data_IF_693209356447
#
_entry.id   IF_693209356447
#
_cell.length_a   1.000
_cell.length_b   1.000
_cell.length_c   1.000
_cell.angle_alpha   90.00
_cell.angle_beta   90.00
_cell.angle_gamma   90.00
#
_symmetry.space_group_name_H-M   'P 1'
#
loop_
_entity.id
_entity.type
_entity.pdbx_description
1 polymer ?
#
# COMPACT_ATOMS: atom_id res chain seq x y z
N UNK A 1 43.66 67.70 0.30
CA UNK A 1 42.72 68.44 -0.88
C UNK A 1 41.93 67.35 -1.59
N UNK A 2 40.52 67.35 -0.77
CA UNK A 2 39.08 67.38 -1.43
C UNK A 2 38.93 66.80 -2.71
N UNK A 3 37.49 65.93 -2.51
CA UNK A 3 36.37 66.08 -2.22
C UNK A 3 35.66 66.66 -3.86
N UNK A 4 35.30 65.94 -4.67
CA UNK A 4 33.46 65.68 -3.82
C UNK A 4 33.21 64.48 -4.96
N UNK A 5 32.68 63.73 -4.77
CA UNK A 5 31.22 62.71 -5.58
C UNK A 5 30.35 63.87 -6.58
N UNK A 6 30.05 62.89 -7.92
CA UNK A 6 28.87 62.64 -7.61
C UNK A 6 27.98 61.37 -8.43
N UNK A 7 27.27 60.14 -7.78
CA UNK A 7 25.75 60.13 -7.99
C UNK A 7 25.25 59.03 -8.62
N UNK A 8 24.58 57.90 -8.18
CA UNK A 8 23.46 57.76 -7.91
C UNK A 8 22.64 56.76 -6.99
N UNK A 9 21.67 56.76 -6.72
CA UNK A 9 21.08 56.09 -5.31
C UNK A 9 20.37 54.38 -6.05
N UNK A 10 20.50 53.47 -5.03
CA UNK A 10 19.40 53.34 -4.85
C UNK A 10 19.45 52.89 -3.33
N UNK A 11 18.47 53.12 -2.39
CA UNK A 11 17.92 53.09 -1.03
C UNK A 11 17.26 51.85 -0.85
N UNK A 12 17.70 50.63 -0.25
CA UNK A 12 17.02 50.38 0.75
C UNK A 12 15.60 48.96 0.90
N UNK A 13 15.57 48.38 1.47
CA UNK A 13 14.98 47.24 2.59
C UNK A 13 15.68 45.66 2.98
N UNK A 14 16.83 45.94 3.82
CA UNK A 14 16.14 45.06 5.20
C UNK A 14 15.24 43.66 5.15
N UNK A 15 15.51 42.99 5.67
CA UNK A 15 15.90 42.33 6.96
C UNK A 15 17.04 40.87 6.92
N UNK A 16 18.04 40.67 7.85
CA UNK A 16 18.60 39.61 8.14
C UNK A 16 18.01 39.11 9.76
N UNK A 17 17.26 38.16 9.46
CA UNK A 17 17.02 36.91 10.33
C UNK A 17 17.63 36.12 10.51
N UNK A 18 19.12 35.66 11.27
CA UNK A 18 20.21 34.27 11.26
C UNK A 18 19.39 33.80 12.16
N UNK A 19 18.60 33.05 11.99
CA UNK A 19 18.10 31.69 13.00
C UNK A 19 16.63 31.32 12.38
N UNK A 20 16.82 29.97 12.19
CA UNK A 20 15.54 28.79 12.39
C UNK A 20 14.27 29.18 11.35
N UNK A 21 14.13 28.77 10.54
CA UNK A 21 12.90 27.54 10.42
C UNK A 21 12.67 26.76 9.39
N UNK A 22 12.60 25.09 10.37
CA UNK A 22 13.04 23.59 9.42
C UNK A 22 11.59 23.37 9.70
N UNK A 23 10.78 24.42 8.78
CA UNK A 23 9.67 23.94 7.67
C UNK A 23 9.93 23.99 6.43
N UNK A 24 10.56 23.54 6.00
CA UNK A 24 10.62 22.96 4.44
C UNK A 24 10.45 21.49 4.68
N UNK A 25 9.79 21.23 5.38
CA UNK A 25 9.07 19.38 5.32
C UNK A 25 8.00 19.98 5.04
N UNK A 26 7.59 19.59 3.24
CA UNK A 26 6.46 19.26 2.82
C UNK A 26 6.40 17.76 3.26
N UNK A 27 5.93 18.26 4.09
CA UNK A 27 4.47 16.68 4.46
C UNK A 27 4.18 16.38 3.28
N UNK A 28 4.74 15.37 2.37
CA UNK A 28 4.73 13.85 2.25
C UNK A 28 3.20 13.47 2.71
N UNK A 29 2.31 13.90 2.58
CA UNK A 29 0.86 13.35 3.11
C UNK A 29 0.78 11.50 2.80
N UNK A 30 0.99 10.71 3.89
CA UNK A 30 1.30 9.73 3.63
C UNK A 30 0.24 8.85 2.58
N UNK A 31 0.37 8.92 1.41
CA UNK A 31 0.37 8.47 0.35
C UNK A 31 1.03 7.04 0.47
N UNK A 32 0.05 6.09 0.52
CA UNK A 32 -0.08 4.92 1.08
C UNK A 32 1.09 4.01 0.63
N UNK A 33 2.30 4.14 0.54
CA UNK A 33 3.27 3.77 -0.98
C UNK A 33 2.96 2.29 -1.25
N UNK A 34 3.11 1.51 -1.95
CA UNK A 34 2.81 -0.02 -2.61
C UNK A 34 3.31 -0.78 -1.54
N UNK A 35 4.59 -0.41 -0.74
CA UNK A 35 5.38 -1.28 0.04
C UNK A 35 4.28 -1.06 1.72
N UNK A 36 4.02 0.12 1.79
CA UNK A 36 3.13 0.19 3.01
C UNK A 36 2.11 -0.60 2.92
N UNK A 37 1.29 -0.14 1.88
CA UNK A 37 -0.49 -1.02 1.89
C UNK A 37 0.38 -2.56 1.05
N UNK A 38 1.34 -2.83 1.38
CA UNK A 38 1.64 -4.00 0.77
C UNK A 38 2.25 -4.81 2.53
N UNK A 39 2.50 -4.29 3.27
CA UNK A 39 3.43 -4.26 4.52
C UNK A 39 1.94 -5.04 5.54
N UNK A 40 0.80 -3.98 5.60
CA UNK A 40 -0.53 -3.64 6.22
C UNK A 40 -1.55 -4.58 5.55
N UNK A 41 -1.42 -5.27 3.74
CA UNK A 41 -2.21 -6.59 3.46
C UNK A 41 -1.89 -7.60 4.24
N UNK A 42 -0.40 -7.98 4.59
CA UNK A 42 0.33 -8.82 4.54
C UNK A 42 0.33 -9.32 6.36
N UNK A 43 0.07 -7.98 7.10
CA UNK A 43 -0.18 -7.82 8.72
C UNK A 43 -2.05 -8.47 8.59
N UNK A 44 -2.59 -8.15 8.32
CA UNK A 44 -4.15 -8.27 7.60
C UNK A 44 -4.43 -9.60 6.85
N UNK A 45 -3.50 -10.17 6.39
CA UNK A 45 -3.38 -11.31 5.21
C UNK A 45 -5.05 -12.39 5.67
N UNK A 46 -5.35 -12.55 6.85
CA UNK A 46 -6.28 -13.52 7.48
C UNK A 46 -7.66 -12.88 7.15
N UNK A 47 -8.11 -11.61 7.43
CA UNK A 47 -8.76 -10.79 7.33
C UNK A 47 -9.06 -10.30 5.99
N UNK A 48 -8.18 -10.17 5.14
CA UNK A 48 -8.01 -9.93 3.61
C UNK A 48 -8.52 -11.32 2.89
N UNK A 49 -8.45 -12.57 3.18
CA UNK A 49 -8.69 -13.37 2.38
C UNK A 49 -10.20 -14.34 2.97
N UNK A 50 -10.31 -13.77 4.54
CA UNK A 50 -11.85 -13.97 5.13
C UNK A 50 -12.71 -13.33 4.04
N UNK A 51 -12.32 -12.02 3.79
CA UNK A 51 -13.07 -10.75 3.08
C UNK A 51 -13.63 -11.72 1.82
N UNK A 52 -12.09 -11.88 0.92
CA UNK A 52 -11.82 -12.16 -0.21
C UNK A 52 -12.76 -13.56 -0.91
N UNK A 53 -12.73 -14.54 0.11
CA UNK A 53 -12.46 -15.76 0.51
C UNK A 53 -13.50 -16.35 0.84
N UNK A 54 -14.78 -16.22 1.32
CA UNK A 54 -15.47 -16.46 2.32
C UNK A 54 -15.22 -17.75 2.85
N UNK A 55 -15.46 -18.91 1.83
CA UNK A 55 -15.43 -20.11 1.69
C UNK A 55 -14.20 -20.95 1.71
N UNK A 56 -13.18 -20.17 2.13
CA UNK A 56 -11.74 -20.80 2.18
C UNK A 56 -11.81 -21.18 3.72
N UNK A 57 -10.43 -21.67 4.05
CA UNK A 57 -10.43 -22.58 5.35
C UNK A 57 -9.22 -22.73 5.40
N UNK A 58 -8.57 -22.08 7.02
CA UNK A 58 -7.43 -22.29 7.35
C UNK A 58 -7.08 -23.30 7.90
N UNK A 59 -5.61 -23.74 6.90
CA UNK A 59 -5.52 -25.05 7.56
C UNK A 59 -3.57 -24.94 8.08
N UNK A 60 -3.71 -24.83 9.25
CA UNK A 60 -2.11 -24.87 9.82
C UNK A 60 -1.80 -23.55 9.61
N UNK A 61 -0.69 -23.41 8.89
CA UNK A 61 0.11 -22.25 8.43
C UNK A 61 -0.26 -21.25 7.15
N UNK A 62 -1.22 -22.43 6.35
CA UNK A 62 -1.57 -22.11 5.38
C UNK A 62 -3.39 -21.61 5.11
N UNK A 63 -4.08 -20.97 3.90
CA UNK A 63 -5.45 -20.85 3.77
C UNK A 63 -5.40 -21.43 2.35
N UNK A 64 -6.45 -22.28 2.35
CA UNK A 64 -7.11 -23.34 1.21
C UNK A 64 -8.63 -23.03 0.74
N UNK A 65 -8.60 -22.97 -0.34
CA UNK A 65 -9.72 -22.25 -0.90
C UNK A 65 -9.82 -23.15 -2.45
N UNK A 66 -11.12 -23.11 -2.97
CA UNK A 66 -11.04 -23.69 -4.06
C UNK A 66 -11.22 -23.30 -5.88
N UNK A 67 -11.42 -21.89 -5.52
CA UNK A 67 -11.11 -21.18 -6.68
C UNK A 67 -10.47 -19.40 -6.07
N UNK A 68 -10.03 -18.38 -6.96
CA UNK A 68 -9.85 -17.49 -7.09
C UNK A 68 -11.46 -16.62 -6.80
N UNK A 69 -12.27 -17.49 -7.07
CA UNK A 69 -13.58 -16.86 -6.82
C UNK A 69 -14.26 -17.44 -5.69
N UNK A 70 -13.75 -17.95 -4.36
CA UNK A 70 -13.88 -18.20 -3.08
C UNK A 70 -15.09 -19.45 -3.65
N UNK A 71 -14.99 -20.63 -3.88
CA UNK A 71 -15.67 -21.66 -4.52
C UNK A 71 -15.07 -22.35 -3.39
N UNK A 72 -15.91 -23.69 -2.80
CA UNK A 72 -14.97 -24.70 -1.62
C UNK A 72 -14.22 -25.35 -2.63
N UNK A 73 -13.20 -25.86 -2.06
CA UNK A 73 -11.92 -26.50 -2.64
C UNK A 73 -10.69 -26.23 -1.95
N UNK A 74 -9.65 -27.41 -2.44
CA UNK A 74 -8.34 -27.20 -2.38
C UNK A 74 -7.04 -27.08 -3.41
N UNK A 75 -7.50 -26.49 -4.28
CA UNK A 75 -6.60 -25.93 -5.54
C UNK A 75 -6.25 -24.88 -5.08
N UNK A 76 -6.55 -23.92 -4.66
CA UNK A 76 -5.87 -22.52 -4.50
C UNK A 76 -4.96 -22.86 -3.09
N UNK A 77 -4.09 -21.90 -2.66
CA UNK A 77 -3.50 -22.63 -1.67
C UNK A 77 -2.82 -20.48 -1.29
N UNK A 78 -2.88 -20.52 -0.48
CA UNK A 78 -2.04 -19.16 0.33
C UNK A 78 -1.21 -19.38 1.35
N UNK A 79 -0.50 -19.15 1.79
CA UNK A 79 0.61 -19.14 2.80
C UNK A 79 0.48 -17.67 3.66
N UNK A 80 0.47 -18.36 5.35
CA UNK A 80 -0.42 -17.68 6.16
C UNK A 80 1.22 -17.38 7.15
N UNK A 81 2.42 -18.26 7.32
CA UNK A 81 3.09 -18.17 8.10
C UNK A 81 4.43 -18.16 7.53
N UNK A 82 5.41 -17.89 7.54
CA UNK A 82 6.89 -18.20 7.52
C UNK A 82 7.70 -17.13 6.74
N UNK A 83 8.46 -17.88 5.72
CA UNK A 83 9.06 -16.03 4.94
C UNK A 83 8.23 -16.04 3.62
N UNK A 84 7.03 -17.01 3.34
CA UNK A 84 6.48 -17.19 2.31
C UNK A 84 5.06 -16.28 2.37
N UNK A 85 4.83 -15.57 3.93
CA UNK A 85 3.46 -15.72 4.29
C UNK A 85 3.04 -13.92 3.05
N UNK A 86 1.89 -14.72 2.48
CA UNK A 86 0.83 -13.65 1.63
C UNK A 86 1.31 -14.17 -0.14
N UNK A 87 2.06 -15.24 -0.39
CA UNK A 87 2.14 -15.74 -1.17
C UNK A 87 1.46 -16.70 -1.50
N UNK A 88 1.15 -16.80 -2.72
CA UNK A 88 -0.27 -17.75 -3.28
C UNK A 88 -0.19 -18.59 -4.57
N UNK A 89 -0.72 -19.59 -4.54
CA UNK A 89 -0.54 -20.60 -5.84
C UNK A 89 -2.12 -21.44 -6.19
N UNK A 90 -2.62 -21.44 -6.78
CA UNK A 90 -3.17 -22.08 -7.77
C UNK A 90 -3.16 -23.31 -8.56
N UNK A 91 -2.80 -24.42 -8.08
CA UNK A 91 -2.86 -25.77 -8.27
C UNK A 91 -3.33 -26.40 -9.46
N UNK A 92 -4.44 -25.90 -10.09
CA UNK A 92 -5.61 -25.77 -10.99
C UNK A 92 -5.02 -25.41 -12.29
N UNK A 93 -4.82 -23.74 -12.00
CA UNK A 93 -4.44 -22.97 -12.95
C UNK A 93 -3.27 -23.20 -13.53
N UNK A 94 -2.29 -23.45 -12.31
CA UNK A 94 -0.34 -22.95 -12.22
C UNK A 94 -0.31 -21.61 -12.32
N UNK A 95 -0.84 -20.74 -11.54
CA UNK A 95 -1.12 -19.74 -11.46
C UNK A 95 -0.40 -19.27 -10.30
N UNK A 96 0.26 -18.43 -9.48
CA UNK A 96 0.86 -17.83 -8.51
C UNK A 96 1.69 -16.69 -8.78
N UNK A 97 1.53 -15.70 -7.41
CA UNK A 97 1.69 -14.39 -7.39
C UNK A 97 1.95 -14.23 -5.63
N UNK A 98 1.69 -12.68 -5.70
CA UNK A 98 1.99 -12.34 -3.93
C UNK A 98 0.25 -11.52 -3.42
N UNK A 99 0.61 -11.30 -2.03
CA UNK A 99 -1.27 -10.87 -1.80
C UNK A 99 -1.90 -9.96 -2.59
N UNK A 100 -1.19 -9.20 -3.49
CA UNK A 100 -1.76 -7.92 -4.28
C UNK A 100 -2.20 -8.27 -5.45
N UNK A 101 -1.33 -9.37 -5.89
CA UNK A 101 -1.81 -10.39 -7.38
C UNK A 101 -2.88 -11.26 -7.26
N UNK A 102 -2.79 -11.59 -5.74
CA UNK A 102 -3.93 -12.10 -5.03
C UNK A 102 -5.15 -11.35 -5.45
N UNK A 103 -4.96 -10.45 -4.76
CA UNK A 103 -6.19 -9.19 -4.74
C UNK A 103 -7.00 -8.73 -6.17
N UNK A 104 -5.70 -8.81 -6.83
CA UNK A 104 -6.01 -8.39 -8.25
C UNK A 104 -6.43 -9.31 -9.07
N UNK A 105 -6.34 -10.68 -9.15
CA UNK A 105 -6.98 -11.96 -9.18
C UNK A 105 -8.23 -12.37 -8.97
N UNK A 106 -8.61 -11.98 -7.78
CA UNK A 106 -10.11 -12.25 -7.34
C UNK A 106 -11.02 -10.92 -7.38
N UNK A 107 -10.75 -9.38 -7.39
CA UNK A 107 -11.04 -8.42 -8.03
C UNK A 107 -11.44 -8.29 -9.21
N UNK A 108 -10.79 -9.11 -10.50
CA UNK A 108 -10.65 -9.05 -11.37
C UNK A 108 -9.79 -7.93 -12.16
N UNK A 109 -8.76 -6.90 -11.06
CA UNK A 109 -7.90 -5.93 -11.67
C UNK A 109 -7.05 -6.62 -13.25
N UNK A 110 -6.58 -5.88 -14.17
CA UNK A 110 -5.41 -6.20 -15.29
C UNK A 110 -4.07 -5.64 -15.16
N UNK A 111 -3.37 -6.11 -14.50
CA UNK A 111 -1.70 -6.00 -14.29
C UNK A 111 -1.13 -6.01 -15.59
N UNK A 112 -0.24 -4.82 -15.93
CA UNK A 112 0.03 -3.83 -14.75
C UNK A 112 -0.70 -3.06 -14.84
N UNK A 113 -1.91 -2.65 -15.78
CA UNK A 113 -2.36 -1.32 -16.21
C UNK A 113 -3.42 -1.03 -15.16
N UNK A 114 -4.01 -1.46 -14.52
CA UNK A 114 -4.69 -1.17 -13.66
C UNK A 114 -4.46 -1.28 -11.69
N UNK A 115 -2.59 -1.40 -12.00
CA UNK A 115 -1.87 -1.27 -10.56
C UNK A 115 -2.34 -0.23 -10.00
N UNK A 116 -2.55 1.13 -10.08
CA UNK A 116 -2.95 1.98 -9.04
C UNK A 116 -3.99 2.42 -8.89
N UNK A 117 -5.18 1.83 -9.46
CA UNK A 117 -6.55 1.25 -8.89
C UNK A 117 -6.65 0.13 -8.02
N UNK A 118 -5.48 -1.15 -7.98
CA UNK A 118 -5.56 -1.87 -7.32
C UNK A 118 -5.37 -1.10 -5.55
N UNK A 119 -4.14 -0.32 -5.64
CA UNK A 119 -3.55 -0.06 -4.65
C UNK A 119 -4.33 0.46 -3.84
N UNK A 120 -5.49 1.58 -4.80
CA UNK A 120 -6.46 2.46 -4.02
C UNK A 120 -7.55 1.42 -2.93
N UNK A 121 -8.26 0.67 -4.11
CA UNK A 121 -8.99 0.14 -3.73
C UNK A 121 -8.32 -1.04 -2.40
N UNK A 122 -7.21 -1.60 -2.09
CA UNK A 122 -6.76 -2.26 -1.20
C UNK A 122 -6.55 -1.02 0.12
N UNK A 123 -5.89 -0.28 -0.49
CA UNK A 123 -5.97 1.03 0.53
C UNK A 123 -7.41 1.53 1.05
N UNK A 124 -8.25 1.27 -0.04
CA UNK A 124 -10.00 1.94 0.94
C UNK A 124 -10.16 0.94 1.74
N UNK A 125 -9.97 -0.45 1.34
CA UNK A 125 -10.29 -1.93 2.29
C UNK A 125 -9.11 -1.56 3.74
N UNK A 126 -8.11 -1.27 3.95
CA UNK A 126 -6.95 -1.07 4.81
C UNK A 126 -7.95 0.30 5.63
N UNK A 127 -8.55 1.02 5.15
CA UNK A 127 -8.50 2.52 6.31
C UNK A 127 -9.85 1.87 6.67
N UNK A 128 -10.71 1.45 5.87
CA UNK A 128 -11.95 1.22 6.84
C UNK A 128 -11.67 0.26 8.28
N UNK A 129 -11.72 0.88 9.49
CA UNK A 129 -12.37 -0.07 11.00
C UNK A 129 -13.32 -1.10 11.03
N UNK A 130 -12.83 -1.99 11.09
CA UNK A 130 -13.67 -3.29 10.92
C UNK A 130 -13.93 -3.60 12.54
N UNK A 131 -14.87 -2.92 13.20
CA UNK A 131 -15.43 -3.84 14.22
C UNK A 131 -15.52 -5.05 13.96
N UNK A 132 -15.02 -6.20 14.67
CA UNK A 132 -14.82 -7.58 14.69
C UNK A 132 -15.97 -7.48 15.81
N UNK A 133 -17.15 -8.33 14.38
CA UNK A 133 -18.36 -8.68 15.45
C UNK A 133 -18.07 -9.55 16.23
N UNK A 134 -18.07 -9.76 17.84
CA UNK A 134 -18.05 -10.38 18.48
C UNK A 134 -18.85 -12.33 18.30
#
# INVERSE_FOLDING_TARGET
MSSMQTASAINSTAVAYPWLDFNDAVAVEPRLDKEDIRARLIKQLESALAYLLPRGKRRGAQFVVGNVQGDAGDSLVVDLDGAKRGLWLDFATGESGDALALWATVCGFILPQQFDALLEDIGHWLVVPRVAVP
#
